data_IF_591711018867
#
_entry.id   IF_591711018867
#
_cell.length_a   1.000
_cell.length_b   1.000
_cell.length_c   1.000
_cell.angle_alpha   90.00
_cell.angle_beta   90.00
_cell.angle_gamma   90.00
#
_symmetry.space_group_name_H-M   'P 1'
#
loop_
_entity.id
_entity.type
_entity.pdbx_description
1 polymer ?
#
# COMPACT_ATOMS: atom_id res chain seq x y z
N UNK A 1 -15.09 -7.64 -100.65
CA UNK A 1 -15.53 -8.02 -98.77
C UNK A 1 -14.22 -8.42 -98.30
N UNK A 2 -13.89 -7.97 -97.58
CA UNK A 2 -12.79 -8.40 -96.31
C UNK A 2 -11.17 -8.45 -96.59
N UNK A 3 -10.95 -7.66 -95.56
CA UNK A 3 -8.93 -7.11 -95.47
C UNK A 3 -8.37 -8.19 -94.90
N UNK A 4 -7.57 -8.14 -94.77
CA UNK A 4 -6.17 -8.90 -94.48
C UNK A 4 -5.56 -8.82 -92.79
N UNK A 5 -3.91 -9.54 -92.77
CA UNK A 5 -3.16 -9.16 -91.63
C UNK A 5 -1.96 -10.04 -91.38
N UNK A 6 -0.81 -9.77 -92.04
CA UNK A 6 0.35 -10.19 -92.50
C UNK A 6 1.66 -9.22 -91.83
N UNK A 7 2.69 -9.76 -91.56
CA UNK A 7 4.10 -9.59 -91.19
C UNK A 7 4.52 -8.91 -90.08
N UNK A 8 5.87 -9.52 -89.66
CA UNK A 8 6.71 -9.36 -89.55
C UNK A 8 7.94 -8.36 -89.11
N UNK A 9 9.43 -7.99 -88.53
CA UNK A 9 10.23 -8.61 -88.04
C UNK A 9 11.19 -7.88 -87.71
N UNK A 10 12.46 -8.26 -87.62
CA UNK A 10 14.16 -7.70 -87.14
C UNK A 10 14.01 -6.39 -86.34
N UNK A 11 15.21 -6.31 -85.47
CA UNK A 11 16.58 -5.81 -86.03
C UNK A 11 17.68 -5.37 -84.84
N UNK A 12 18.75 -5.98 -84.72
CA UNK A 12 20.32 -5.59 -84.13
C UNK A 12 20.98 -4.85 -84.83
N UNK A 13 21.56 -3.88 -84.12
CA UNK A 13 23.05 -3.05 -84.66
C UNK A 13 23.86 -2.43 -83.47
N UNK A 14 25.05 -2.55 -83.33
CA UNK A 14 26.09 -2.36 -82.23
C UNK A 14 26.73 -1.09 -81.90
N UNK A 15 27.46 -0.72 -80.91
CA UNK A 15 28.34 0.27 -81.13
C UNK A 15 29.28 1.09 -79.59
N UNK A 16 30.02 0.78 -79.30
CA UNK A 16 31.05 2.03 -78.40
C UNK A 16 30.83 2.10 -76.79
N UNK A 17 32.35 1.54 -76.10
CA UNK A 17 32.62 2.38 -74.60
C UNK A 17 32.50 3.85 -74.54
N UNK A 18 33.15 4.05 -73.43
CA UNK A 18 32.64 4.35 -72.08
C UNK A 18 32.36 5.68 -71.46
N UNK A 19 31.47 5.61 -70.69
CA UNK A 19 31.68 6.90 -69.33
C UNK A 19 30.14 7.00 -68.95
N UNK A 20 30.01 6.99 -67.56
CA UNK A 20 30.57 7.44 -66.57
C UNK A 20 29.51 7.44 -65.30
N UNK A 21 29.95 7.74 -64.40
CA UNK A 21 29.20 8.21 -62.63
C UNK A 21 27.92 7.37 -62.22
N UNK A 22 28.05 6.63 -61.22
CA UNK A 22 27.59 5.82 -60.22
C UNK A 22 26.72 6.88 -59.41
N UNK A 23 25.39 7.23 -59.28
CA UNK A 23 24.78 7.69 -58.52
C UNK A 23 24.58 6.75 -57.01
N UNK A 24 24.67 7.56 -55.95
CA UNK A 24 23.85 7.21 -54.71
C UNK A 24 24.32 7.40 -53.64
N UNK A 25 23.49 8.64 -52.90
CA UNK A 25 23.11 8.73 -51.51
C UNK A 25 23.95 9.17 -50.65
N UNK A 26 24.27 10.22 -50.46
CA UNK A 26 24.50 10.46 -48.58
C UNK A 26 24.29 9.81 -47.23
N UNK A 27 25.06 9.59 -46.57
CA UNK A 27 25.24 9.82 -45.30
C UNK A 27 26.31 8.86 -44.59
N UNK A 28 27.12 10.03 -43.70
CA UNK A 28 27.67 9.53 -42.61
C UNK A 28 28.39 10.35 -41.86
N UNK A 29 27.62 11.07 -40.83
CA UNK A 29 28.05 11.94 -39.97
C UNK A 29 27.44 10.99 -38.97
N UNK A 30 28.56 11.61 -37.62
CA UNK A 30 28.53 10.60 -36.36
C UNK A 30 29.47 9.70 -35.90
N UNK A 31 30.74 9.88 -36.33
CA UNK A 31 31.97 9.63 -34.49
C UNK A 31 31.46 10.72 -33.60
N UNK A 32 31.56 9.87 -32.69
CA UNK A 32 31.61 10.39 -30.70
C UNK A 32 30.16 10.02 -30.78
N UNK A 33 29.95 8.98 -29.71
CA UNK A 33 29.20 8.73 -28.79
C UNK A 33 29.34 7.39 -28.50
N UNK A 34 30.36 6.80 -28.55
CA UNK A 34 30.58 5.28 -28.14
C UNK A 34 31.05 5.27 -26.93
N UNK A 35 30.61 6.03 -25.55
CA UNK A 35 31.24 5.25 -24.03
C UNK A 35 30.07 5.68 -23.15
N UNK A 36 28.97 6.41 -23.39
CA UNK A 36 28.01 6.61 -22.40
C UNK A 36 26.56 5.62 -22.62
N UNK A 37 27.21 4.38 -23.71
CA UNK A 37 25.65 3.68 -23.72
C UNK A 37 25.96 2.26 -23.15
N UNK A 38 26.99 2.00 -22.64
CA UNK A 38 27.73 0.67 -22.22
C UNK A 38 27.33 0.34 -21.03
N UNK A 39 27.22 1.28 -20.48
CA UNK A 39 27.21 1.30 -18.68
C UNK A 39 25.56 1.04 -18.10
N UNK A 40 24.45 1.45 -19.40
CA UNK A 40 23.42 2.05 -18.93
C UNK A 40 22.45 0.61 -19.59
N UNK A 41 23.00 -0.05 -20.40
CA UNK A 41 22.66 -1.39 -20.79
C UNK A 41 23.21 -2.97 -19.84
N UNK A 42 24.36 -2.38 -19.36
CA UNK A 42 24.90 -3.41 -17.98
C UNK A 42 23.97 -3.05 -16.82
N UNK A 43 23.68 -2.27 -16.50
CA UNK A 43 23.01 -1.97 -15.25
C UNK A 43 21.38 -2.67 -15.12
N UNK A 44 20.63 -2.52 -16.35
CA UNK A 44 19.44 -2.90 -16.41
C UNK A 44 19.48 -4.40 -16.79
N UNK A 45 20.39 -5.20 -17.57
CA UNK A 45 20.59 -6.44 -17.80
C UNK A 45 21.35 -6.98 -16.90
N UNK A 46 22.12 -6.49 -15.60
CA UNK A 46 22.32 -7.23 -14.46
C UNK A 46 21.32 -7.32 -13.72
N UNK A 47 20.38 -6.45 -13.36
CA UNK A 47 19.11 -6.78 -12.55
C UNK A 47 17.87 -7.67 -12.92
N UNK A 48 18.03 -7.99 -14.39
CA UNK A 48 17.04 -8.98 -14.72
C UNK A 48 17.74 -10.45 -15.06
N UNK A 49 18.94 -10.56 -15.56
CA UNK A 49 19.41 -12.08 -15.78
C UNK A 49 20.28 -12.60 -14.86
N UNK A 50 21.14 -11.57 -14.16
CA UNK A 50 21.84 -12.01 -12.65
C UNK A 50 20.50 -12.40 -11.48
N UNK A 51 19.11 -12.54 -11.95
CA UNK A 51 17.83 -12.79 -11.15
C UNK A 51 17.58 -13.99 -11.51
N UNK A 52 18.01 -14.49 -12.81
CA UNK A 52 17.39 -15.53 -13.44
C UNK A 52 17.91 -16.64 -13.56
N UNK A 53 18.72 -16.69 -13.24
CA UNK A 53 19.94 -18.44 -14.05
C UNK A 53 20.71 -18.28 -12.76
N UNK A 54 20.84 -17.90 -11.37
CA UNK A 54 21.51 -18.62 -10.02
C UNK A 54 20.94 -19.05 -9.28
N UNK A 55 19.97 -19.95 -9.66
CA UNK A 55 19.07 -21.24 -9.00
C UNK A 55 19.82 -22.79 -9.88
N UNK A 56 20.96 -23.09 -9.72
CA UNK A 56 21.49 -24.08 -9.92
C UNK A 56 22.07 -24.67 -8.98
N UNK A 57 21.63 -25.82 -8.17
CA UNK A 57 21.81 -25.77 -7.15
C UNK A 57 21.58 -24.92 -5.49
N UNK A 58 21.00 -25.26 -4.41
CA UNK A 58 21.04 -26.64 -3.77
C UNK A 58 19.34 -26.84 -3.17
N UNK A 59 19.54 -28.23 -3.99
CA UNK A 59 18.22 -29.33 -3.14
C UNK A 59 18.94 -29.07 -1.72
N UNK A 60 17.15 -28.77 -1.01
CA UNK A 60 17.39 -29.67 0.38
C UNK A 60 17.51 -28.74 1.59
N UNK A 61 16.18 -28.36 2.43
CA UNK A 61 16.46 -28.05 3.89
C UNK A 61 15.87 -26.98 4.39
N UNK A 62 14.51 -27.55 4.81
CA UNK A 62 14.40 -26.63 6.30
C UNK A 62 13.76 -24.97 6.26
N UNK A 63 12.52 -24.62 6.41
CA UNK A 63 12.07 -23.57 6.67
C UNK A 63 12.83 -22.84 8.21
N UNK A 64 13.25 -21.47 7.75
CA UNK A 64 14.05 -20.37 8.60
C UNK A 64 13.08 -19.52 8.84
N UNK A 65 12.00 -18.83 9.82
CA UNK A 65 11.71 -18.04 9.27
C UNK A 65 12.73 -17.07 9.37
N UNK A 66 12.78 -16.32 8.66
CA UNK A 66 13.98 -14.94 8.76
C UNK A 66 13.41 -13.92 10.07
N UNK A 67 14.00 -13.21 10.56
CA UNK A 67 14.14 -12.09 11.55
C UNK A 67 12.73 -11.09 11.17
N UNK A 68 11.67 -11.22 11.26
CA UNK A 68 10.71 -10.27 11.35
C UNK A 68 10.96 -8.99 12.01
N UNK A 69 10.96 -8.21 11.36
CA UNK A 69 11.62 -6.55 11.79
C UNK A 69 10.07 -6.18 12.73
N UNK A 70 9.91 -5.03 12.99
CA UNK A 70 8.84 -4.40 13.33
C UNK A 70 8.41 -3.34 12.70
N UNK A 71 7.02 -2.96 12.61
CA UNK A 71 6.31 -1.58 11.28
C UNK A 71 6.92 -0.35 12.40
N UNK A 72 7.14 0.56 11.60
CA UNK A 72 6.76 1.63 12.11
C UNK A 72 6.00 2.42 12.80
N UNK A 73 6.53 3.02 13.97
CA UNK A 73 5.48 3.69 15.43
C UNK A 73 4.85 2.34 15.87
N UNK A 74 4.62 0.98 15.37
CA UNK A 74 3.70 0.13 15.69
C UNK A 74 4.18 -0.33 17.40
N UNK A 75 5.35 -0.05 17.93
CA UNK A 75 5.96 -0.16 19.15
C UNK A 75 6.46 1.18 19.83
N UNK A 76 5.62 2.23 20.31
CA UNK A 76 6.30 2.82 22.16
C UNK A 76 8.23 2.76 21.16
N UNK A 77 8.92 4.19 20.76
CA UNK A 77 10.50 3.94 20.29
C UNK A 77 11.01 3.49 21.42
N UNK A 78 10.64 3.72 22.91
CA UNK A 78 11.25 3.25 23.99
C UNK A 78 11.55 1.69 24.39
N UNK A 79 10.56 1.00 23.41
CA UNK A 79 10.59 -0.36 23.70
C UNK A 79 10.68 -1.31 22.59
N UNK A 80 11.05 -0.06 21.17
CA UNK A 80 11.48 -0.92 20.16
C UNK A 80 12.73 -1.53 20.01
N UNK A 81 13.87 -0.82 20.80
CA UNK A 81 15.02 -1.89 20.28
C UNK A 81 14.94 -3.17 21.35
N UNK A 82 14.35 -3.21 22.27
CA UNK A 82 14.03 -4.66 23.09
C UNK A 82 13.54 -5.46 22.96
N UNK A 83 12.22 -5.23 21.93
CA UNK A 83 11.19 -6.20 21.29
C UNK A 83 12.08 -6.46 20.60
N UNK A 84 12.52 -5.62 19.39
CA UNK A 84 13.28 -5.88 18.24
C UNK A 84 14.37 -6.93 18.12
N UNK A 85 15.28 -7.16 19.37
CA UNK A 85 16.26 -7.44 20.09
C UNK A 85 15.69 -8.81 20.79
N UNK A 86 14.85 -9.35 21.61
CA UNK A 86 14.22 -10.49 22.67
C UNK A 86 13.04 -11.29 21.61
N UNK A 87 12.41 -10.47 20.55
CA UNK A 87 11.67 -10.91 19.88
C UNK A 87 12.22 -11.89 19.16
N UNK A 88 13.63 -11.99 18.58
CA UNK A 88 14.65 -12.96 17.78
C UNK A 88 14.97 -13.70 18.78
N UNK A 89 14.59 -14.14 20.15
CA UNK A 89 15.18 -15.37 20.82
C UNK A 89 14.87 -16.71 20.77
N UNK A 90 13.60 -16.79 19.72
CA UNK A 90 13.38 -18.31 19.43
C UNK A 90 12.64 -18.60 18.55
N UNK A 91 12.63 -19.97 17.80
CA UNK A 91 11.83 -20.12 16.91
C UNK A 91 10.63 -19.58 16.80
N UNK A 92 10.08 -19.63 18.22
CA UNK A 92 8.63 -19.96 18.65
C UNK A 92 7.83 -18.40 18.90
N UNK A 93 8.89 -17.48 18.95
CA UNK A 93 8.60 -15.85 18.71
C UNK A 93 9.07 -15.50 17.86
N UNK A 94 8.39 -14.11 17.18
CA UNK A 94 9.14 -12.72 16.37
C UNK A 94 9.41 -11.82 16.79
N UNK A 95 9.99 -10.57 16.75
CA UNK A 95 9.56 -9.09 16.91
C UNK A 95 8.25 -8.66 17.37
N UNK A 96 7.12 -9.24 16.05
CA UNK A 96 6.06 -8.94 15.58
C UNK A 96 4.89 -9.17 17.14
N UNK A 97 5.15 -11.03 17.04
CA UNK A 97 4.49 -11.73 17.76
C UNK A 97 4.49 -10.81 19.57
N UNK A 98 6.10 -10.59 19.69
CA UNK A 98 6.50 -10.21 21.13
C UNK A 98 5.60 -8.85 21.49
N UNK A 99 5.62 -8.02 19.95
CA UNK A 99 5.20 -6.40 20.35
C UNK A 99 3.36 -6.90 20.84
N UNK A 100 2.37 -7.99 19.59
CA UNK A 100 1.46 -8.05 19.83
C UNK A 100 0.83 -8.69 21.13
N UNK A 101 1.50 -9.79 21.77
CA UNK A 101 1.62 -9.89 23.12
C UNK A 101 1.75 -8.87 24.28
N UNK A 102 2.57 -7.73 24.25
CA UNK A 102 3.16 -6.93 25.04
C UNK A 102 1.57 -6.02 24.92
N UNK A 103 1.45 -5.63 23.62
CA UNK A 103 0.24 -4.53 23.39
C UNK A 103 -1.11 -5.59 24.38
N UNK A 104 -1.33 -6.98 23.99
CA UNK A 104 -3.04 -7.92 24.46
C UNK A 104 -2.44 -7.57 26.06
N UNK A 105 -1.57 -7.51 26.47
CA UNK A 105 -1.50 -7.98 28.30
C UNK A 105 -1.56 -6.39 29.14
N UNK A 106 -1.12 -5.36 28.19
CA UNK A 106 -0.98 -4.18 28.96
C UNK A 106 -0.97 -2.70 28.14
N UNK A 107 -1.01 -2.71 26.91
CA UNK A 107 -1.23 -1.70 25.38
C UNK A 107 0.25 -1.37 25.70
N UNK A 108 1.15 -1.82 26.05
CA UNK A 108 2.56 -1.33 26.46
C UNK A 108 2.76 -0.08 27.50
N UNK A 109 1.35 -0.40 28.63
CA UNK A 109 1.76 0.37 29.85
C UNK A 109 2.43 -0.55 31.01
N UNK A 110 3.58 0.50 31.31
CA UNK A 110 4.75 -0.78 32.18
C UNK A 110 4.08 -0.33 33.62
N UNK A 111 2.71 -0.04 34.04
CA UNK A 111 2.83 0.16 35.39
C UNK A 111 1.07 -0.27 35.94
N UNK A 112 0.67 -1.21 34.23
CA UNK A 112 -0.26 -1.64 34.76
C UNK A 112 -0.39 -3.18 35.31
N UNK A 113 -1.72 -3.38 36.06
CA UNK A 113 -2.03 -3.52 37.06
C UNK A 113 -3.74 -4.46 37.01
N UNK A 114 -3.51 -5.99 36.75
CA UNK A 114 -5.10 -6.65 36.71
C UNK A 114 -5.67 -7.14 37.68
N UNK A 115 -6.96 -7.22 37.75
CA UNK A 115 -7.65 -8.34 38.92
C UNK A 115 -7.08 -9.47 39.15
N UNK A 116 -6.39 -9.85 37.99
CA UNK A 116 -5.44 -11.29 38.45
C UNK A 116 -4.63 -10.73 39.59
N UNK A 117 -3.87 -9.66 39.85
CA UNK A 117 -2.51 -9.30 40.35
C UNK A 117 -1.70 -9.62 38.95
N UNK A 118 -1.69 -9.46 37.60
CA UNK A 118 -0.78 -9.74 37.27
C UNK A 118 -0.47 -7.78 36.88
N UNK A 119 1.14 -7.94 36.54
CA UNK A 119 1.81 -7.06 36.82
C UNK A 119 2.50 -6.38 35.88
N UNK A 120 2.82 -5.18 35.72
CA UNK A 120 4.04 -4.52 34.30
C UNK A 120 3.19 -4.33 32.90
N UNK A 121 4.34 -4.44 32.24
CA UNK A 121 3.91 -4.35 30.41
C UNK A 121 4.05 -5.58 29.98
N UNK A 122 4.27 -6.67 30.15
CA UNK A 122 4.25 -8.47 29.93
C UNK A 122 2.96 -9.18 31.19
N UNK A 123 2.15 -8.16 32.12
CA UNK A 123 1.42 -8.82 32.97
C UNK A 123 1.75 -10.05 33.78
N UNK A 124 2.64 -10.14 34.15
CA UNK A 124 3.31 -11.01 35.13
C UNK A 124 2.62 -11.22 36.19
N UNK A 125 2.36 -12.41 37.12
CA UNK A 125 1.78 -12.70 38.02
C UNK A 125 3.14 -13.08 39.21
N UNK A 126 2.92 -12.25 40.28
CA UNK A 126 4.26 -12.40 41.18
C UNK A 126 5.06 -14.11 41.11
N UNK A 127 4.02 -15.41 41.09
CA UNK A 127 4.35 -16.88 41.12
C UNK A 127 5.40 -16.66 39.82
N UNK A 128 5.13 -16.45 38.69
CA UNK A 128 5.69 -16.50 37.41
C UNK A 128 7.39 -15.79 37.51
N UNK A 129 7.11 -14.42 38.28
CA UNK A 129 7.64 -13.55 37.84
C UNK A 129 9.08 -13.55 38.84
N UNK A 130 8.63 -14.28 40.10
CA UNK A 130 9.63 -14.89 40.88
C UNK A 130 10.74 -16.09 40.38
N UNK A 131 10.21 -16.90 39.52
CA UNK A 131 11.01 -18.22 38.73
C UNK A 131 10.90 -17.76 37.75
N UNK A 132 10.93 -16.79 36.85
CA UNK A 132 11.20 -16.18 34.98
C UNK A 132 11.80 -15.25 35.32
N UNK A 133 11.69 -14.45 35.89
CA UNK A 133 11.92 -12.79 35.81
C UNK A 133 13.55 -13.17 35.98
N UNK A 134 14.14 -12.26 34.53
CA UNK A 134 15.32 -11.95 34.85
C UNK A 134 15.38 -10.34 34.50
N UNK A 135 16.98 -10.67 34.84
CA UNK A 135 17.91 -8.85 34.68
C UNK A 135 17.85 -8.72 33.53
N UNK A 136 17.55 -7.99 32.46
CA UNK A 136 17.40 -7.68 31.16
C UNK A 136 18.52 -6.94 30.63
N UNK A 137 18.37 -5.86 31.62
CA UNK A 137 19.47 -4.75 31.31
C UNK A 137 20.96 -5.00 32.01
N UNK A 138 21.15 -5.62 33.01
CA UNK A 138 22.19 -6.34 33.90
C UNK A 138 22.96 -5.01 34.77
N UNK A 139 21.54 -4.08 35.05
CA UNK A 139 21.74 -3.43 36.15
C UNK A 139 21.73 -4.04 37.99
N UNK A 140 21.45 -4.90 37.68
CA UNK A 140 21.75 -5.65 39.34
C UNK A 140 20.58 -6.18 39.88
N UNK A 141 19.11 -5.75 39.79
CA UNK A 141 17.83 -6.44 40.12
C UNK A 141 17.25 -6.80 39.06
N UNK A 142 15.59 -7.41 39.58
CA UNK A 142 14.69 -7.72 38.86
C UNK A 142 13.55 -7.08 38.90
N UNK A 143 12.95 -6.32 38.46
CA UNK A 143 11.81 -5.75 38.31
C UNK A 143 10.85 -5.53 37.28
N UNK A 144 9.97 -5.74 37.92
CA UNK A 144 8.25 -6.35 37.04
C UNK A 144 8.03 -5.12 36.40
N UNK A 145 8.26 -3.82 37.27
CA UNK A 145 8.08 -2.54 36.15
C UNK A 145 8.75 -1.84 36.02
N UNK A 146 10.25 -2.18 35.46
CA UNK A 146 10.78 -2.16 34.72
C UNK A 146 10.82 -2.82 33.24
N UNK A 147 10.37 -2.58 32.38
CA UNK A 147 10.27 -2.75 30.70
C UNK A 147 11.28 -3.49 30.22
N UNK A 148 12.68 -2.95 31.16
CA UNK A 148 14.40 -3.88 30.52
C UNK A 148 14.56 -4.70 31.32
N UNK A 149 14.01 -5.57 32.25
CA UNK A 149 13.48 -6.59 32.30
C UNK A 149 12.10 -7.51 32.27
N UNK A 150 11.58 -6.48 31.92
CA UNK A 150 9.80 -7.34 32.04
C UNK A 150 9.94 -7.95 30.43
N UNK A 151 10.21 -6.82 29.24
CA UNK A 151 10.60 -7.49 27.86
C UNK A 151 11.51 -8.64 27.37
N UNK A 152 12.11 -8.71 28.29
CA UNK A 152 13.34 -9.91 28.00
C UNK A 152 12.81 -11.10 28.74
N UNK A 153 12.21 -10.91 29.97
CA UNK A 153 11.88 -11.87 31.32
C UNK A 153 10.06 -12.64 29.97
N UNK A 154 9.53 -11.58 29.15
CA UNK A 154 8.72 -12.29 28.48
C UNK A 154 8.81 -13.02 27.43
N UNK A 155 9.83 -12.75 26.65
CA UNK A 155 10.11 -13.23 25.41
C UNK A 155 11.00 -15.22 26.13
N UNK A 156 11.92 -14.57 26.72
CA UNK A 156 12.32 -16.01 27.65
C UNK A 156 11.46 -17.03 28.37
N UNK A 157 10.48 -16.49 28.99
CA UNK A 157 8.98 -17.13 29.48
C UNK A 157 8.70 -17.85 27.91
N UNK A 158 8.08 -17.35 26.72
CA UNK A 158 7.63 -18.04 25.94
C UNK A 158 8.32 -19.06 25.16
N UNK A 159 10.05 -18.87 25.03
CA UNK A 159 10.67 -19.57 24.95
C UNK A 159 10.99 -20.85 25.45
N UNK A 160 10.63 -20.84 26.86
CA UNK A 160 10.39 -21.61 27.98
C UNK A 160 9.17 -22.41 28.05
N UNK A 161 8.34 -22.10 27.67
CA UNK A 161 7.03 -22.22 27.36
C UNK A 161 6.60 -23.30 25.79
N UNK A 162 7.09 -22.92 25.08
CA UNK A 162 7.22 -23.42 23.49
C UNK A 162 8.15 -24.97 24.00
N UNK A 163 9.32 -24.67 24.64
CA UNK A 163 10.24 -26.12 24.71
C UNK A 163 9.17 -27.34 25.69
N UNK A 164 8.36 -26.61 26.42
CA UNK A 164 7.43 -27.22 27.47
C UNK A 164 6.23 -28.13 26.67
N UNK A 165 5.71 -27.70 25.78
CA UNK A 165 4.87 -27.69 25.15
C UNK A 165 5.01 -28.48 23.57
N UNK A 166 6.67 -28.31 23.31
CA UNK A 166 6.92 -29.19 22.18
C UNK A 166 6.60 -29.90 21.33
N UNK A 167 5.69 -31.22 22.27
CA UNK A 167 4.97 -32.32 21.87
C UNK A 167 4.25 -32.08 21.38
N UNK A 168 3.12 -31.41 21.62
CA UNK A 168 1.93 -30.92 21.76
C UNK A 168 1.29 -30.43 20.04
N UNK A 169 0.68 -31.59 19.90
CA UNK A 169 0.25 -31.15 18.25
C UNK A 169 -0.04 -30.06 17.63
N UNK A 170 -0.32 -29.84 16.43
CA UNK A 170 -0.61 -28.28 16.02
C UNK A 170 0.95 -27.34 15.81
N UNK A 171 0.82 -25.65 15.88
CA UNK A 171 1.18 -25.04 15.82
C UNK A 171 2.17 -24.25 16.88
N UNK A 172 3.51 -24.74 16.85
CA UNK A 172 4.27 -24.34 18.05
C UNK A 172 4.13 -22.93 18.51
N UNK A 173 3.94 -21.61 17.83
CA UNK A 173 3.56 -20.69 18.57
C UNK A 173 2.00 -20.73 19.25
N UNK A 174 1.25 -21.21 18.52
CA UNK A 174 -0.21 -21.48 18.93
C UNK A 174 -0.02 -22.02 20.51
N UNK A 175 0.63 -22.93 20.39
CA UNK A 175 0.42 -23.73 21.37
C UNK A 175 1.21 -22.74 22.46
N UNK A 176 2.62 -22.54 22.38
CA UNK A 176 2.87 -21.35 23.36
C UNK A 176 2.05 -20.17 23.89
N UNK A 177 1.55 -19.64 23.12
CA UNK A 177 0.72 -18.88 23.29
C UNK A 177 -0.52 -19.24 24.28
N UNK A 178 -0.89 -19.71 24.25
CA UNK A 178 -2.40 -20.80 24.60
C UNK A 178 -1.08 -20.97 26.19
N UNK A 179 0.10 -21.50 26.40
CA UNK A 179 0.61 -21.73 27.52
C UNK A 179 1.15 -20.49 28.25
N UNK A 180 1.21 -19.23 28.05
CA UNK A 180 1.11 -17.71 28.43
C UNK A 180 -0.31 -18.04 29.43
N UNK A 181 -1.27 -18.11 28.70
CA UNK A 181 -2.60 -17.82 28.69
C UNK A 181 -3.14 -18.58 30.32
N UNK A 182 -3.07 -19.94 29.42
CA UNK A 182 -3.63 -21.35 30.07
C UNK A 182 -2.92 -21.95 30.59
N UNK A 183 -1.93 -21.70 30.73
CA UNK A 183 -0.39 -22.60 32.14
C UNK A 183 0.17 -23.69 30.31
N UNK A 184 0.95 -24.26 30.70
CA UNK A 184 1.58 -25.38 29.46
C UNK A 184 0.90 -26.80 29.67
N UNK A 185 0.22 -27.26 31.23
CA UNK A 185 -0.32 -27.93 31.60
C UNK A 185 -1.56 -28.47 30.84
N UNK A 186 -2.34 -26.83 30.85
CA UNK A 186 -3.62 -27.56 29.98
C UNK A 186 -3.05 -27.46 28.48
N UNK A 187 -2.50 -27.27 27.47
CA UNK A 187 -1.87 -27.48 26.22
C UNK A 187 -1.63 -28.74 25.92
N UNK A 188 -0.32 -29.23 27.66
CA UNK A 188 -0.36 -30.72 27.26
C UNK A 188 -1.85 -31.45 27.19
N UNK A 189 -2.71 -31.79 28.79
CA UNK A 189 -3.69 -32.30 28.82
C UNK A 189 -4.46 -32.00 27.25
N UNK A 190 -4.79 -30.89 26.78
CA UNK A 190 -5.81 -31.27 25.85
C UNK A 190 -4.72 -31.06 24.38
N UNK A 191 -3.58 -31.66 24.28
CA UNK A 191 -3.02 -31.69 22.66
C UNK A 191 -2.53 -30.97 22.12
N UNK A 192 -3.19 -29.52 22.48
CA UNK A 192 -2.71 -28.16 21.77
C UNK A 192 -3.75 -26.99 22.52
N UNK A 193 -4.20 -26.01 21.88
CA UNK A 193 -4.43 -24.85 22.27
C UNK A 193 -6.16 -25.60 23.12
N UNK A 194 -6.12 -25.38 24.03
CA UNK A 194 -7.19 -26.03 25.13
C UNK A 194 -8.29 -25.49 24.75
N UNK A 195 -9.88 -25.71 24.90
CA UNK A 195 -11.18 -25.30 24.78
C UNK A 195 -11.50 -24.47 25.37
N UNK A 196 -11.31 -23.33 25.90
CA UNK A 196 -11.17 -22.57 26.85
C UNK A 196 -11.21 -20.81 26.03
N UNK A 197 -12.76 -20.39 26.25
CA UNK A 197 -13.17 -19.65 25.30
C UNK A 197 -11.69 -18.53 25.21
N UNK A 198 -11.50 -18.19 26.50
CA UNK A 198 -10.70 -16.96 26.90
C UNK A 198 -9.14 -17.49 26.01
N UNK A 199 -8.46 -18.51 26.06
CA UNK A 199 -7.16 -19.12 25.57
C UNK A 199 -7.66 -18.94 24.15
N UNK A 200 -8.37 -19.40 22.99
CA UNK A 200 -8.75 -19.42 22.26
C UNK A 200 -9.17 -17.93 21.84
N UNK A 201 -9.71 -17.08 22.49
CA UNK A 201 -9.54 -15.52 21.87
C UNK A 201 -7.86 -14.90 22.28
N UNK A 202 -7.87 -15.33 23.31
CA UNK A 202 -5.98 -14.77 23.41
C UNK A 202 -5.02 -15.06 22.14
N UNK A 203 -5.04 -16.76 21.82
CA UNK A 203 -4.17 -16.84 20.73
C UNK A 203 -4.94 -16.12 19.46
N UNK A 204 -5.90 -16.27 19.00
CA UNK A 204 -6.68 -15.03 18.14
C UNK A 204 -6.33 -13.36 17.84
N UNK A 205 -6.05 -13.02 19.00
CA UNK A 205 -6.03 -11.84 19.04
C UNK A 205 -4.76 -11.56 18.91
N UNK A 206 -3.86 -12.52 19.25
CA UNK A 206 -2.30 -12.40 19.01
C UNK A 206 -2.19 -12.32 17.86
N UNK A 207 -2.40 -13.68 17.12
CA UNK A 207 -2.30 -14.09 16.14
C UNK A 207 -2.58 -13.23 15.00
N UNK A 208 -3.61 -12.34 15.55
CA UNK A 208 -4.06 -11.30 14.12
C UNK A 208 -3.53 -9.86 14.67
N UNK A 209 -3.31 -9.31 15.54
CA UNK A 209 -2.53 -8.34 16.07
C UNK A 209 -0.69 -8.19 15.50
N UNK A 210 -0.15 -9.78 15.45
CA UNK A 210 1.31 -9.57 14.62
C UNK A 210 1.44 -9.30 13.67
N UNK A 211 0.36 -9.64 12.95
CA UNK A 211 0.31 -8.87 11.44
C UNK A 211 0.33 -7.81 11.26
N UNK A 212 -0.21 -6.92 12.30
CA UNK A 212 0.01 -5.37 12.40
C UNK A 212 1.16 -5.12 13.25
N UNK A 213 1.51 -5.53 13.68
CA UNK A 213 3.23 -5.24 14.60
C UNK A 213 4.38 -5.56 13.46
N UNK A 214 4.49 -6.70 12.53
CA UNK A 214 5.02 -6.61 11.47
C UNK A 214 5.48 -5.28 10.47
N UNK A 215 6.79 -5.39 10.80
CA UNK A 215 7.76 -4.56 9.68
C UNK A 215 6.94 -5.46 8.17
N UNK A 216 6.53 -4.87 7.18
CA UNK A 216 6.26 -5.52 5.84
C UNK A 216 7.01 -6.31 5.26
N UNK A 217 7.52 -7.23 5.79
CA UNK A 217 8.79 -7.88 5.36
C UNK A 217 8.30 -8.54 4.08
N UNK A 218 8.40 -7.58 3.13
CA UNK A 218 8.05 -8.24 1.40
C UNK A 218 6.58 -8.75 1.28
N UNK A 219 6.91 -9.21 -0.19
CA UNK A 219 5.20 -8.63 -0.62
C UNK A 219 3.86 -9.43 -0.19
N UNK A 220 3.21 -9.41 0.52
CA UNK A 220 1.85 -9.90 0.26
C UNK A 220 1.58 -10.38 -1.33
N UNK A 221 1.52 -11.52 -1.57
CA UNK A 221 1.37 -12.69 -2.98
C UNK A 221 -0.21 -11.43 -3.29
N UNK A 222 -0.01 -10.55 -4.01
CA UNK A 222 -1.15 -10.27 -4.81
C UNK A 222 -2.19 -11.56 -5.31
N UNK A 223 -3.82 -11.29 -4.96
CA UNK A 223 -4.23 -12.54 -6.06
C UNK A 223 -4.31 -12.53 -6.94
N UNK A 224 -4.29 -13.32 -7.63
CA UNK A 224 -3.91 -13.99 -9.22
C UNK A 224 -4.52 -12.55 -9.64
N UNK A 225 -5.58 -12.00 -9.84
CA UNK A 225 -6.33 -10.49 -9.71
C UNK A 225 -5.38 -9.60 -9.66
N UNK A 226 -5.13 -9.34 -9.02
CA UNK A 226 -4.25 -8.18 -8.60
C UNK A 226 -3.04 -8.18 -9.33
N UNK A 227 -2.22 -9.59 -9.08
CA UNK A 227 -0.50 -9.86 -9.56
C UNK A 227 -1.29 -9.43 -11.68
N UNK A 228 -2.18 -9.93 -11.78
CA UNK A 228 -2.30 -9.74 -13.01
C UNK A 228 -2.67 -8.63 -13.72
N UNK A 229 -3.68 -7.78 -13.08
CA UNK A 229 -3.84 -6.28 -13.00
C UNK A 229 -2.46 -5.61 -13.03
N UNK A 230 -2.10 -5.58 -12.18
CA UNK A 230 -0.47 -5.16 -12.22
C UNK A 230 0.20 -5.29 -13.00
N UNK A 231 0.77 -6.41 -13.57
CA UNK A 231 1.53 -6.96 -15.14
C UNK A 231 0.46 -6.46 -16.54
N UNK A 232 -0.58 -6.51 -16.48
CA UNK A 232 -1.03 -5.34 -17.35
C UNK A 232 -0.17 -4.01 -17.64
N UNK A 233 -0.72 -3.63 -16.29
CA UNK A 233 -0.54 -2.24 -15.96
C UNK A 233 1.22 -1.74 -16.32
N UNK A 234 1.79 -2.73 -15.92
CA UNK A 234 3.34 -2.84 -16.05
C UNK A 234 3.94 -2.79 -17.81
N UNK A 235 2.76 -3.51 -18.30
CA UNK A 235 3.28 -3.34 -19.85
C UNK A 235 2.68 -2.43 -20.34
N UNK A 236 1.86 -1.20 -19.96
CA UNK A 236 2.09 0.10 -20.53
C UNK A 236 2.63 1.26 -20.09
N UNK A 237 3.46 1.09 -19.37
CA UNK A 237 4.70 2.07 -18.85
C UNK A 237 4.97 2.38 -20.16
N UNK A 238 5.53 3.69 -20.07
CA UNK A 238 5.88 4.68 -20.85
C UNK A 238 5.19 5.47 -21.96
N UNK A 239 3.91 4.44 -22.12
CA UNK A 239 2.48 4.82 -22.89
C UNK A 239 2.03 6.72 -22.73
N UNK A 240 1.94 7.35 -23.27
CA UNK A 240 1.67 8.89 -22.92
C UNK A 240 0.05 8.55 -22.12
N UNK A 241 -0.50 9.84 -21.94
CA UNK A 241 -1.85 9.94 -21.37
C UNK A 241 -2.60 10.33 -22.39
N UNK A 242 -3.68 10.03 -22.20
CA UNK A 242 -4.77 10.70 -23.12
C UNK A 242 -6.45 10.94 -21.85
N UNK A 243 -6.93 11.96 -22.32
CA UNK A 243 -7.95 12.47 -21.84
C UNK A 243 -9.04 11.21 -21.88
N UNK A 244 -9.70 10.75 -21.47
CA UNK A 244 -10.94 9.99 -21.83
C UNK A 244 -10.56 8.54 -22.40
N UNK A 245 -9.41 8.29 -22.36
CA UNK A 245 -8.27 7.08 -22.63
C UNK A 245 -9.10 5.62 -21.71
N UNK A 246 -9.62 4.85 -23.00
CA UNK A 246 -9.51 3.67 -22.25
C UNK A 246 -8.89 2.50 -23.05
N UNK A 247 -7.75 2.81 -23.59
CA UNK A 247 -6.48 1.71 -24.28
C UNK A 247 -7.43 1.18 -25.33
N UNK A 248 -7.95 1.51 -25.99
CA UNK A 248 -8.54 1.08 -27.38
C UNK A 248 -7.49 1.13 -28.28
N UNK A 249 -7.83 0.47 -29.65
CA UNK A 249 -6.34 0.34 -30.83
C UNK A 249 -6.79 1.84 -31.59
N UNK A 250 -8.02 2.28 -31.71
CA UNK A 250 -8.60 3.88 -32.23
C UNK A 250 -7.94 5.07 -31.23
N UNK A 251 -7.70 4.67 -29.97
CA UNK A 251 -6.88 5.48 -29.18
C UNK A 251 -5.75 5.72 -29.13
N UNK A 252 -4.74 4.84 -29.83
CA UNK A 252 -3.66 4.38 -29.87
C UNK A 252 -3.08 3.72 -28.67
N UNK A 253 -3.62 2.88 -28.19
CA UNK A 253 -3.31 2.18 -26.78
C UNK A 253 -3.14 2.90 -25.59
N UNK A 254 -3.52 4.44 -26.06
CA UNK A 254 -3.57 5.37 -24.75
C UNK A 254 -4.69 5.17 -23.38
N UNK A 255 -4.74 6.03 -22.48
CA UNK A 255 -5.42 5.72 -21.13
C UNK A 255 -5.17 7.39 -20.33
N UNK A 256 -6.01 7.38 -19.59
CA UNK A 256 -6.54 8.00 -18.50
C UNK A 256 -6.08 7.55 -17.08
N UNK A 257 -5.98 8.08 -16.00
CA UNK A 257 -6.14 7.09 -14.88
C UNK A 257 -6.80 5.99 -14.65
N UNK A 258 -8.35 6.46 -14.45
CA UNK A 258 -9.33 5.08 -14.23
C UNK A 258 -9.67 4.77 -15.72
N UNK A 259 -8.88 4.98 -16.42
CA UNK A 259 -9.04 4.09 -17.91
C UNK A 259 -8.01 2.87 -17.83
N UNK A 260 -6.96 3.23 -17.69
CA UNK A 260 -5.71 2.22 -16.97
C UNK A 260 -6.04 1.10 -16.02
N UNK A 261 -6.53 1.68 -14.83
CA UNK A 261 -7.51 1.12 -13.74
C UNK A 261 -8.17 -0.20 -14.10
N UNK A 262 -9.67 0.60 -14.86
CA UNK A 262 -10.48 0.19 -15.72
C UNK A 262 -9.97 -1.31 -16.53
N UNK A 263 -8.92 -1.04 -17.31
CA UNK A 263 -8.43 -2.06 -18.27
C UNK A 263 -7.71 -3.25 -17.60
N UNK A 264 -6.62 -2.51 -16.91
CA UNK A 264 -6.29 -3.62 -16.16
C UNK A 264 -7.14 -4.69 -15.65
N UNK A 265 -7.90 -4.12 -14.17
CA UNK A 265 -8.40 -4.96 -13.28
C UNK A 265 -9.87 -5.87 -14.98
N UNK A 266 -10.02 -5.39 -15.79
CA UNK A 266 -10.72 -5.74 -16.74
C UNK A 266 -10.04 -7.17 -17.25
N UNK A 267 -8.64 -7.15 -17.81
CA UNK A 267 -7.67 -8.25 -17.98
C UNK A 267 -7.59 -9.37 -17.39
N UNK A 268 -8.13 -9.45 -16.10
CA UNK A 268 -8.58 -10.03 -15.07
C UNK A 268 -9.86 -10.72 -14.78
N UNK A 269 -10.76 -9.98 -14.88
CA UNK A 269 -12.23 -10.37 -15.08
C UNK A 269 -13.11 -9.44 -14.03
N UNK A 270 -12.63 -8.40 -13.93
CA UNK A 270 -13.31 -7.23 -12.87
C UNK A 270 -13.31 -6.12 -13.43
N UNK A 271 -14.79 -5.90 -14.14
CA UNK A 271 -15.33 -4.39 -14.45
C UNK A 271 -15.31 -3.27 -13.43
N UNK A 272 -14.52 -2.95 -13.75
CA UNK A 272 -14.32 -1.63 -12.97
C UNK A 272 -15.60 -0.65 -13.53
N UNK A 273 -16.15 0.55 -12.59
CA UNK A 273 -16.64 1.59 -13.36
C UNK A 273 -15.86 2.53 -14.04
N UNK A 274 -15.57 3.25 -14.82
CA UNK A 274 -15.49 4.46 -15.95
C UNK A 274 -14.57 5.48 -15.09
N UNK A 275 -15.17 6.06 -14.30
CA UNK A 275 -15.09 7.34 -13.25
C UNK A 275 -13.88 7.01 -12.10
N UNK A 276 -13.15 7.35 -11.82
CA UNK A 276 -12.12 7.07 -10.23
C UNK A 276 -13.18 7.46 -9.28
N UNK A 277 -13.35 8.26 -8.88
CA UNK A 277 -14.54 8.42 -7.67
C UNK A 277 -15.43 7.45 -7.47
N UNK A 278 -16.05 6.75 -8.99
CA UNK A 278 -17.24 5.52 -8.71
C UNK A 278 -15.97 4.31 -7.96
N UNK A 279 -14.74 3.97 -8.84
CA UNK A 279 -14.18 3.26 -8.59
C UNK A 279 -13.75 2.81 -7.16
N UNK A 280 -13.76 4.49 -6.35
CA UNK A 280 -13.15 4.22 -5.31
C UNK A 280 -14.72 3.08 -4.27
N UNK A 281 -15.58 3.22 -4.51
CA UNK A 281 -16.60 2.18 -3.88
C UNK A 281 -16.48 0.57 -4.37
N UNK A 282 -15.53 0.23 -4.94
CA UNK A 282 -15.71 -1.00 -6.02
C UNK A 282 -15.30 -2.22 -4.52
N UNK A 283 -15.08 -2.04 -3.54
CA UNK A 283 -14.59 -3.03 -2.43
C UNK A 283 -14.32 -1.91 -1.22
N UNK A 284 -14.02 -2.68 0.09
CA UNK A 284 -13.30 -2.39 1.30
C UNK A 284 -12.26 -1.07 1.44
N UNK A 285 -12.77 -0.20 2.12
CA UNK A 285 -11.58 1.11 1.74
C UNK A 285 -10.25 0.73 2.94
N UNK A 286 -9.32 -0.18 2.82
CA UNK A 286 -7.94 -0.09 3.77
C UNK A 286 -7.52 0.79 3.85
N UNK A 287 -6.96 1.04 4.79
CA UNK A 287 -6.22 2.09 5.69
C UNK A 287 -4.86 1.92 5.05
N UNK A 288 -4.14 3.09 5.31
CA UNK A 288 -2.85 3.72 4.25
C UNK A 288 -1.64 2.24 4.70
N UNK A 289 -1.82 2.25 5.92
CA UNK A 289 -0.47 1.03 6.53
C UNK A 289 -1.48 -0.44 6.02
N UNK A 290 -2.57 -0.65 5.60
CA UNK A 290 -3.15 -2.13 5.20
C UNK A 290 -2.85 -2.09 3.52
N UNK A 291 -2.08 -1.44 2.69
CA UNK A 291 -2.61 -1.21 1.34
C UNK A 291 -1.83 -2.38 1.25
N UNK A 292 -2.35 -2.96 -0.05
CA UNK A 292 -1.38 -4.35 -0.46
C UNK A 292 -1.58 -4.55 -1.89
N UNK A 293 -0.40 -5.01 -2.94
CA UNK A 293 -0.66 -4.97 -4.37
C UNK A 293 -1.41 -5.05 -4.95
N UNK A 294 -2.58 -4.10 -5.96
CA UNK A 294 -3.34 -3.87 -6.63
C UNK A 294 -4.17 -3.27 -5.94
N UNK A 295 -4.50 -3.01 -4.83
CA UNK A 295 -5.01 -1.81 -4.07
C UNK A 295 -5.15 -0.46 -4.80
N UNK A 296 -6.47 0.26 -5.50
CA UNK A 296 -6.49 1.38 -5.94
C UNK A 296 -6.17 2.22 -4.77
N UNK A 297 -5.43 3.41 -5.23
CA UNK A 297 -4.92 4.62 -4.00
C UNK A 297 -6.00 5.32 -5.15
N UNK A 298 -6.35 6.11 -4.36
CA UNK A 298 -7.05 7.57 -4.58
C UNK A 298 -6.59 9.23 -3.97
N UNK A 299 -6.51 10.01 -4.91
CA UNK A 299 -5.59 11.74 -4.68
C UNK A 299 -6.97 12.56 -5.15
N UNK A 300 -7.72 14.14 -4.23
CA UNK A 300 -8.48 14.68 -4.31
C UNK A 300 -8.10 15.47 -3.70
N UNK A 301 -8.49 16.97 -4.01
CA UNK A 301 -8.13 17.80 -2.99
C UNK A 301 -9.14 18.51 -2.28
N UNK A 302 -10.15 17.88 -1.90
CA UNK A 302 -10.97 17.66 -0.81
C UNK A 302 -10.94 16.50 -0.72
N UNK A 303 -10.10 16.73 0.67
CA UNK A 303 -10.29 15.21 1.31
C UNK A 303 -11.29 14.93 2.10
N UNK A 304 -12.12 15.45 2.25
CA UNK A 304 -13.82 15.18 2.95
C UNK A 304 -14.90 14.55 1.90
N UNK A 305 -14.59 14.74 0.81
CA UNK A 305 -15.61 14.46 -0.08
C UNK A 305 -14.80 13.43 -1.23
N UNK A 306 -15.38 12.43 -1.02
CA UNK A 306 -15.18 11.30 -2.47
C UNK A 306 -15.18 11.70 -3.70
N UNK A 307 -16.15 12.25 -3.81
CA UNK A 307 -16.67 12.71 -5.35
C UNK A 307 -16.31 13.71 -5.83
N UNK A 308 -14.69 14.57 -4.87
CA UNK A 308 -14.10 15.06 -5.48
C UNK A 308 -12.72 14.65 -5.99
N UNK A 309 -12.50 13.12 -6.11
CA UNK A 309 -11.50 12.29 -6.57
C UNK A 309 -11.17 12.63 -7.87
N UNK A 310 -9.83 12.67 -7.87
CA UNK A 310 -9.39 13.59 -9.56
C UNK A 310 -8.34 12.14 -10.11
N UNK A 311 -8.08 11.95 -8.95
CA UNK A 311 -6.94 10.60 -9.62
C UNK A 311 -7.24 9.26 -8.94
N UNK A 312 -6.51 8.37 -9.48
CA UNK A 312 -6.34 6.94 -9.07
C UNK A 312 -5.29 6.36 -9.82
N UNK A 313 -4.44 5.28 -8.77
CA UNK A 313 -3.50 4.25 -9.36
C UNK A 313 -3.37 3.16 -8.73
N UNK A 314 -2.82 1.97 -9.28
CA UNK A 314 -2.61 0.88 -9.20
C UNK A 314 -1.33 0.94 -8.04
N UNK A 315 -1.69 0.25 -6.43
CA UNK A 315 -0.49 0.36 -5.61
C UNK A 315 0.70 -0.88 -6.26
N UNK A 316 1.97 -1.07 -5.86
CA UNK A 316 2.69 -2.13 -6.47
C UNK A 316 3.62 -2.41 -4.63
N UNK A 317 3.09 -1.79 -4.11
CA UNK A 317 4.27 -1.99 -2.66
C UNK A 317 5.03 -0.87 -2.47
N UNK A 318 5.77 -0.58 -1.50
CA UNK A 318 7.18 0.30 -1.17
C UNK A 318 6.44 1.49 -1.28
N UNK A 319 5.53 2.08 -1.21
CA UNK A 319 4.98 3.59 -1.33
C UNK A 319 4.74 3.96 -2.32
N UNK A 320 4.83 3.04 -3.34
CA UNK A 320 4.55 3.46 -5.16
C UNK A 320 3.47 2.46 -5.72
N UNK A 321 2.61 3.56 -6.60
CA UNK A 321 1.83 2.95 -7.63
C UNK A 321 2.27 3.06 -9.39
N UNK A 322 1.39 2.39 -10.17
CA UNK A 322 1.67 2.51 -11.48
C UNK A 322 0.46 3.44 -11.58
N UNK A 323 0.49 4.49 -12.35
CA UNK A 323 -0.86 5.51 -12.79
C UNK A 323 -0.17 6.41 -14.58
N UNK A 324 -1.89 6.85 -14.46
CA UNK A 324 -1.58 7.35 -15.88
C UNK A 324 -1.85 9.13 -15.66
N UNK A 325 -0.64 10.08 -15.04
CA UNK A 325 -0.89 10.72 -13.94
C UNK A 325 -1.68 11.90 -14.66
N UNK A 326 -1.24 12.54 -15.94
CA UNK A 326 -1.74 13.74 -16.48
C UNK A 326 -2.00 13.82 -17.50
N UNK A 327 -2.29 14.67 -18.73
CA UNK A 327 -2.03 15.05 -19.85
C UNK A 327 -0.46 15.59 -20.01
N UNK A 328 0.05 15.46 -21.46
CA UNK A 328 1.75 15.49 -21.52
C UNK A 328 2.60 14.67 -20.58
N UNK A 329 2.08 13.78 -19.53
CA UNK A 329 2.92 12.82 -19.20
C UNK A 329 2.51 11.21 -19.10
N UNK A 330 3.61 10.26 -19.50
CA UNK A 330 3.50 9.04 -19.58
C UNK A 330 3.47 8.34 -18.57
N UNK A 331 2.79 6.88 -18.37
CA UNK A 331 2.29 5.86 -17.73
C UNK A 331 3.68 5.65 -17.48
N UNK A 332 3.94 5.82 -15.86
CA UNK A 332 5.06 5.67 -15.12
C UNK A 332 4.76 5.01 -13.41
N UNK A 333 5.81 5.47 -12.51
CA UNK A 333 6.01 4.97 -10.94
C UNK A 333 5.91 6.25 -10.31
N UNK A 334 4.61 6.67 -9.65
CA UNK A 334 4.77 7.77 -8.51
C UNK A 334 4.67 7.41 -7.66
N UNK A 335 5.49 8.02 -6.06
CA UNK A 335 4.62 7.76 -4.84
C UNK A 335 3.27 8.15 -4.18
N UNK A 336 3.20 7.42 -3.58
CA UNK A 336 1.79 7.18 -3.03
C UNK A 336 1.67 8.33 -1.57
N UNK A 337 2.66 9.10 -1.33
CA UNK A 337 3.17 9.65 -0.27
C UNK A 337 2.91 10.84 -0.65
N UNK A 338 1.79 11.95 -0.66
CA UNK A 338 1.53 13.00 -1.36
C UNK A 338 0.41 13.57 -0.38
N UNK A 339 0.42 14.70 -0.25
CA UNK A 339 -0.89 15.55 0.97
C UNK A 339 -2.38 15.22 0.13
N UNK A 340 -2.65 15.25 -0.88
CA UNK A 340 -3.91 14.72 -1.60
C UNK A 340 -3.97 13.40 -1.29
N UNK A 341 -3.76 12.94 -1.01
CA UNK A 341 -4.50 11.41 -0.85
C UNK A 341 -5.15 11.44 0.40
N UNK A 342 -6.98 10.71 -0.90
CA UNK A 342 -7.67 11.04 -0.36
C UNK A 342 -7.45 9.56 0.51
N UNK A 343 -7.77 7.99 0.06
CA UNK A 343 -7.78 6.90 0.40
C UNK A 343 -7.36 5.62 -0.53
N UNK A 344 -7.92 4.98 -0.23
CA UNK A 344 -7.69 3.56 -0.86
C UNK A 344 -8.73 2.94 -1.43
N UNK A 345 -8.93 1.59 -2.19
CA UNK A 345 -10.26 0.71 -2.37
C UNK A 345 -9.15 -0.72 -2.62
N UNK A 346 -9.83 -2.09 -1.87
CA UNK A 346 -9.62 -3.48 -1.96
C UNK A 346 -10.10 -3.44 -3.45
N UNK A 347 -10.18 -3.91 -4.40
CA UNK A 347 -11.12 -4.76 -5.15
C UNK A 347 -11.37 -5.47 -5.05
N UNK A 348 -12.55 -5.58 -4.95
CA UNK A 348 -13.58 -7.08 -5.19
C UNK A 348 -14.32 -7.52 -6.23
N UNK A 349 -14.46 -8.40 -6.39
CA UNK A 349 -15.78 -8.74 -7.29
C UNK A 349 -17.14 -7.99 -7.28
N UNK A 350 -17.14 -8.69 -5.90
CA UNK A 350 -18.27 -8.36 -5.15
C UNK A 350 -19.00 -6.31 -5.38
N UNK A 351 -17.53 -6.06 -4.59
CA UNK A 351 -17.85 -4.85 -4.71
C UNK A 351 -17.78 -3.61 -5.96
N UNK A 352 -16.98 -4.54 -7.06
CA UNK A 352 -17.09 -3.88 -8.64
C UNK A 352 -18.72 -4.16 -8.95
N UNK A 353 -19.22 -5.39 -8.92
CA UNK A 353 -20.60 -5.54 -9.48
C UNK A 353 -21.97 -4.76 -8.33
N UNK A 354 -21.45 -4.21 -7.41
CA UNK A 354 -22.37 -3.33 -6.06
C UNK A 354 -22.66 -2.02 -7.12
N UNK A 355 -21.42 -1.34 -7.69
CA UNK A 355 -21.50 -0.35 -7.92
C UNK A 355 -22.14 0.18 -9.24
N UNK A 356 -23.20 0.85 -9.60
CA UNK A 356 -24.02 0.68 -10.46
C UNK A 356 -22.90 1.28 -11.83
N UNK A 357 -23.43 0.08 -12.86
CA UNK A 357 -22.36 0.49 -14.19
C UNK A 357 -23.56 1.30 -14.84
N UNK A 358 -23.37 2.53 -14.91
CA UNK A 358 -23.86 3.55 -15.96
C UNK A 358 -23.65 3.11 -17.11
N UNK A 359 -24.39 2.55 -18.19
CA UNK A 359 -24.42 1.60 -18.97
C UNK A 359 -24.66 3.42 -20.03
N UNK A 360 -24.04 3.65 -20.77
CA UNK A 360 -23.87 4.67 -22.02
C UNK A 360 -25.29 5.07 -22.48
N UNK A 361 -26.29 3.59 -22.34
CA UNK A 361 -27.87 4.36 -22.75
C UNK A 361 -28.67 4.90 -22.03
N UNK A 362 -28.21 4.76 -20.53
CA UNK A 362 -29.04 5.66 -19.92
C UNK A 362 -29.11 6.73 -19.28
N UNK A 363 -28.28 7.53 -20.31
CA UNK A 363 -27.51 9.18 -20.48
C UNK A 363 -28.47 10.00 -21.06
N UNK A 364 -29.37 9.31 -22.68
CA UNK A 364 -29.88 9.87 -23.70
C UNK A 364 -31.32 10.54 -23.27
N UNK A 365 -31.84 10.06 -21.74
CA UNK A 365 -33.54 10.32 -21.87
C UNK A 365 -33.65 11.19 -20.79
N UNK A 366 -32.65 12.56 -20.53
CA UNK A 366 -32.83 13.61 -19.53
C UNK A 366 -32.70 14.82 -21.01
N UNK A 367 -33.79 15.74 -21.10
CA UNK A 367 -33.96 17.08 -21.98
C UNK A 367 -33.22 17.77 -21.00
N UNK A 368 -32.19 18.11 -22.10
CA UNK A 368 -31.31 19.68 -21.38
C UNK A 368 -32.26 21.07 -21.40
N UNK A 369 -32.19 21.01 -19.63
CA UNK A 369 -33.11 22.54 -19.43
C UNK A 369 -31.84 23.45 -19.77
N UNK A 370 -32.10 24.36 -20.71
CA UNK A 370 -31.10 25.14 -21.17
C UNK A 370 -30.51 25.98 -20.12
N UNK A 371 -28.76 25.73 -20.08
CA UNK A 371 -28.01 26.83 -19.61
C UNK A 371 -27.17 27.79 -20.33
N UNK A 372 -27.18 28.87 -20.98
CA UNK A 372 -27.12 29.84 -21.20
C UNK A 372 -25.36 29.91 -21.07
N UNK A 373 -24.42 30.15 -21.95
CA UNK A 373 -22.86 30.22 -21.87
C UNK A 373 -22.58 31.55 -21.33
N UNK A 374 -21.86 31.55 -19.96
CA UNK A 374 -20.95 32.53 -18.90
C UNK A 374 -20.37 33.42 -20.29
N UNK A 375 -20.48 35.05 -20.26
CA UNK A 375 -19.69 35.78 -20.82
C UNK A 375 -18.94 36.14 -19.56
N UNK A 376 -17.90 36.85 -20.24
CA UNK A 376 -16.42 37.33 -19.77
C UNK A 376 -16.59 38.49 -18.53
N UNK A 377 -15.73 38.75 -17.63
CA UNK A 377 -15.70 39.50 -16.60
C UNK A 377 -15.46 41.26 -16.80
N UNK A 378 -16.15 42.09 -17.22
CA UNK A 378 -16.14 43.37 -17.23
C UNK A 378 -15.31 43.61 -16.01
N UNK A 379 -14.58 44.55 -15.87
CA UNK A 379 -13.95 45.66 -15.23
C UNK A 379 -15.03 46.54 -14.13
N UNK A 380 -14.56 47.09 -13.32
CA UNK A 380 -15.21 47.69 -12.14
C UNK A 380 -15.65 48.60 -12.42
N UNK A 381 -17.05 49.96 -11.82
CA UNK A 381 -17.23 51.44 -12.04
C UNK A 381 -16.61 51.88 -11.29
N UNK A 382 -16.99 53.51 -10.98
CA UNK A 382 -16.09 54.25 -10.51
C UNK A 382 -17.27 55.62 -9.69
N UNK A 383 -16.46 55.86 -8.56
CA UNK A 383 -17.67 56.83 -7.74
C UNK A 383 -18.11 57.93 -7.76
N UNK A 384 -18.80 58.24 -7.55
CA UNK A 384 -19.43 59.79 -6.62
C UNK A 384 -20.92 59.95 -6.85
N UNK A 385 -21.61 60.68 -5.80
CA UNK A 385 -21.54 61.27 -4.43
C UNK A 385 -23.03 61.48 -3.70
N UNK A 386 -22.85 61.55 -2.39
CA UNK A 386 -23.49 62.01 -1.59
C UNK A 386 -24.93 62.16 -1.45
N UNK A 387 -25.81 61.81 -0.38
CA UNK A 387 -26.83 63.20 -0.16
C UNK A 387 -26.96 61.71 1.66
N UNK A 388 -26.74 62.59 2.63
CA UNK A 388 -27.58 62.55 4.32
C UNK A 388 -28.66 63.69 4.26
N UNK A 389 -29.42 63.57 5.42
CA UNK A 389 -29.75 62.55 6.93
C UNK A 389 -30.84 61.70 7.26
N UNK A 390 -30.85 61.15 8.26
CA UNK A 390 -31.63 61.44 9.61
C UNK A 390 -31.67 60.40 10.38
N UNK A 391 -31.27 60.46 11.72
CA UNK A 391 -31.71 60.30 12.98
C UNK A 391 -32.48 58.37 12.74
N UNK A 392 -32.40 57.69 14.08
CA UNK A 392 -32.19 58.09 15.59
C UNK A 392 -32.04 56.52 16.15
N UNK A 393 -31.13 56.85 17.45
CA UNK A 393 -31.51 56.30 18.86
C UNK A 393 -31.32 54.61 18.58
N UNK A 394 -30.16 54.12 19.47
CA UNK A 394 -30.12 53.70 20.88
C UNK A 394 -29.15 52.38 21.16
N UNK A 395 -29.03 52.73 22.82
CA UNK A 395 -27.05 52.65 23.12
C UNK A 395 -27.24 51.22 24.05
N UNK A 396 -25.89 50.91 23.70
CA UNK A 396 -24.53 50.12 24.27
C UNK A 396 -24.97 49.34 25.19
N UNK A 397 -24.38 48.90 26.11
CA UNK A 397 -22.54 48.55 25.77
C UNK A 397 -21.77 47.07 26.45
N UNK A 398 -21.00 46.94 25.74
CA UNK A 398 -20.08 45.57 26.27
C UNK A 398 -19.55 45.46 27.62
N UNK A 399 -19.06 44.49 28.01
CA UNK A 399 -18.37 43.55 29.21
C UNK A 399 -17.68 42.53 28.92
N UNK A 400 -16.14 43.07 29.79
CA UNK A 400 -15.21 42.37 29.60
C UNK A 400 -15.02 41.14 30.63
N UNK A 401 -14.03 40.40 30.04
CA UNK A 401 -13.57 39.44 31.36
C UNK A 401 -12.83 39.49 32.58
N UNK A 402 -13.25 38.63 33.63
CA UNK A 402 -12.33 37.74 34.61
C UNK A 402 -13.02 36.98 35.33
N UNK A 403 -12.10 35.74 35.67
CA UNK A 403 -12.44 34.46 36.56
C UNK A 403 -11.56 33.96 37.35
N UNK A 404 -11.24 33.94 38.14
CA UNK A 404 -10.40 33.51 39.71
C UNK A 404 -10.69 32.10 40.17
N UNK A 405 -9.32 31.59 40.36
CA UNK A 405 -9.10 30.21 41.04
C UNK A 405 -10.00 29.73 42.45
N UNK A 406 -10.08 28.88 43.17
CA UNK A 406 -10.16 28.81 44.61
C UNK A 406 -8.91 27.93 45.25
N UNK A 407 -8.19 28.29 46.06
CA UNK A 407 -7.50 27.53 47.31
C UNK A 407 -8.85 27.09 48.04
N UNK A 408 -9.01 25.66 48.69
CA UNK A 408 -7.60 25.15 49.21
C UNK A 408 -8.15 25.02 50.91
N UNK A 409 -8.36 23.83 51.55
CA UNK A 409 -8.61 23.87 52.94
C UNK A 409 -8.40 22.52 53.33
N UNK A 410 -7.79 22.17 54.13
CA UNK A 410 -7.89 21.08 54.80
C UNK A 410 -8.78 20.46 56.11
N UNK A 411 -8.68 19.33 55.86
CA UNK A 411 -9.07 18.54 57.26
C UNK A 411 -9.26 17.00 57.07
#
# INVERSE_FOLDING_TARGET
MIHPGRGSRIYTDPGGLPVGEGWLTVRKTWLLASVAFSGSMGFIGLLVVGTFVAAGSVAGGGGTRGSVGLAKGAVPTTYQPLVQKWGNLCKAINPALLAAQLYQESGFNPSAKSPARAQGIAQFIPGTWATHGIDGDGDGDRDVWDPKDAIPSAASYDCKLAKYVKDAPGDPTRNMLAAYNAGAYAVIKYGGVPPYRETQNYVKIITTLEKSFARPVGRVNPSRQAAGAIYYAQKKLGTLYLWGGNGTADQGGRFDCSGLTLAAYRSVGIPLPRVANDQYNAGPHPKRDELLPGDLVFFSDDLSNSRAIRHVGIYVGGGYMIDAPRPGAKIRFDPVDTPDYFGATRVTEDGAKAVPSESPEEREEKPKKDREPAGEPSSPPSRRPSEEPSEESSTAPSVPSDAPQPEGTDV
#
